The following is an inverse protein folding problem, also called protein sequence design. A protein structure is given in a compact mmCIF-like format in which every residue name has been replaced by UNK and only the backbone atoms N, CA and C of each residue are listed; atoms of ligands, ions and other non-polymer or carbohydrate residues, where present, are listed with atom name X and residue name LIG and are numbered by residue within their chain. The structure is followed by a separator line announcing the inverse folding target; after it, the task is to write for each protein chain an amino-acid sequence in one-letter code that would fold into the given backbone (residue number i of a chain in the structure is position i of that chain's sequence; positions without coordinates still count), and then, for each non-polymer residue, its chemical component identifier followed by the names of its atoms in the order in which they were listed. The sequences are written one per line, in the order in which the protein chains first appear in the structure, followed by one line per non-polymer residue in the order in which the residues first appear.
data_IF_242903204846
#
_entry.id   IF_242903204846
#
_cell.length_a   1.000
_cell.length_b   1.000
_cell.length_c   1.000
_cell.angle_alpha   90.00
_cell.angle_beta   90.00
_cell.angle_gamma   90.00
#
_symmetry.space_group_name_H-M   'P 1'
#
loop_
_entity.id
_entity.type
_entity.pdbx_description
1 polymer ?
#
# COMPACT_ATOMS: atom_id res chain seq x y z
N UNK A 1 -28.41 2.03 -32.02
CA UNK A 1 -28.38 2.08 -30.57
C UNK A 1 -26.70 2.16 -30.35
N UNK A 2 -26.09 3.39 -29.98
CA UNK A 2 -24.73 3.77 -29.38
C UNK A 2 -25.19 2.61 -28.35
N UNK A 3 -23.25 2.19 -28.39
CA UNK A 3 -22.80 1.56 -27.32
C UNK A 3 -23.19 2.22 -26.14
N UNK A 4 -23.21 1.63 -25.25
CA UNK A 4 -23.00 2.20 -23.82
C UNK A 4 -21.55 3.58 -23.48
N UNK A 5 -21.93 4.78 -23.39
CA UNK A 5 -20.94 5.26 -22.70
C UNK A 5 -19.56 4.50 -21.64
N UNK A 6 -18.32 4.27 -21.68
CA UNK A 6 -18.16 4.13 -20.35
C UNK A 6 -18.26 4.21 -19.10
N UNK A 7 -18.56 5.86 -19.08
CA UNK A 7 -19.55 5.69 -17.87
C UNK A 7 -20.53 5.13 -17.38
N UNK A 8 -21.43 4.52 -18.24
CA UNK A 8 -22.58 4.13 -17.50
C UNK A 8 -22.46 2.31 -17.47
N UNK A 9 -21.50 1.85 -17.62
CA UNK A 9 -21.02 0.55 -17.11
C UNK A 9 -20.25 0.52 -15.98
N UNK A 10 -19.89 1.63 -15.45
CA UNK A 10 -19.49 1.56 -14.17
C UNK A 10 -20.41 1.88 -13.10
N UNK A 11 -21.95 2.28 -13.01
CA UNK A 11 -22.75 2.25 -12.36
C UNK A 11 -23.42 0.96 -11.93
N UNK A 12 -23.25 -0.11 -12.05
CA UNK A 12 -23.54 -2.13 -11.89
C UNK A 12 -22.57 -2.13 -11.12
N UNK A 13 -23.63 -2.23 -9.71
CA UNK A 13 -22.79 -2.86 -8.51
C UNK A 13 -21.42 -3.92 -8.65
N UNK A 14 -20.88 -3.82 -9.87
CA UNK A 14 -20.21 -5.45 -9.78
C UNK A 14 -18.73 -5.23 -9.84
N UNK A 15 -18.26 -3.75 -9.88
CA UNK A 15 -17.02 -3.02 -10.35
C UNK A 15 -16.42 -2.23 -9.33
N UNK A 16 -17.02 -2.00 -8.33
CA UNK A 16 -16.19 -1.42 -7.10
C UNK A 16 -14.94 -2.34 -6.42
N UNK A 17 -13.90 -0.98 -6.43
CA UNK A 17 -12.96 -1.57 -5.60
C UNK A 17 -13.39 -1.95 -4.05
N UNK A 18 -12.65 -2.90 -3.28
CA UNK A 18 -13.15 -3.12 -2.27
C UNK A 18 -14.67 -3.44 -1.89
N UNK A 19 -15.31 -4.16 -2.74
CA UNK A 19 -17.08 -3.65 -2.15
C UNK A 19 -17.52 -4.23 -1.03
N UNK A 20 -17.16 -5.42 -0.22
CA UNK A 20 -16.79 -5.20 1.25
C UNK A 20 -16.63 -3.97 2.07
N UNK A 21 -15.89 -3.36 1.83
CA UNK A 21 -15.01 -2.11 2.89
C UNK A 21 -15.71 -0.73 2.16
N UNK A 22 -15.75 -0.36 0.76
CA UNK A 22 -15.88 1.01 0.46
C UNK A 22 -16.86 1.24 0.65
N UNK A 23 -16.26 2.50 1.48
CA UNK A 23 -17.15 3.97 1.73
C UNK A 23 -17.65 3.44 3.30
N UNK A 24 -17.21 2.32 4.04
CA UNK A 24 -17.71 1.86 5.16
C UNK A 24 -17.89 3.01 6.22
N UNK A 25 -16.99 3.66 6.20
CA UNK A 25 -16.84 4.65 7.55
C UNK A 25 -17.65 6.00 7.66
N UNK A 26 -18.56 5.94 8.78
CA UNK A 26 -19.06 6.80 8.71
C UNK A 26 -19.08 7.60 9.58
N UNK A 27 -19.31 8.99 9.49
CA UNK A 27 -18.70 10.17 10.05
C UNK A 27 -19.79 10.81 11.30
N UNK A 28 -19.46 10.87 12.40
CA UNK A 28 -20.42 11.73 13.16
C UNK A 28 -21.12 13.22 12.43
N UNK A 29 -22.12 13.49 12.65
CA UNK A 29 -22.35 14.82 11.89
C UNK A 29 -22.19 15.61 13.14
N UNK A 30 -21.77 16.43 12.94
CA UNK A 30 -21.04 17.90 14.13
C UNK A 30 -19.96 17.04 15.16
N UNK A 31 -19.01 16.46 14.29
CA UNK A 31 -17.92 15.94 14.97
C UNK A 31 -16.86 16.93 14.57
N UNK A 32 -16.06 17.60 15.48
CA UNK A 32 -15.36 18.08 15.76
C UNK A 32 -13.71 17.82 14.55
N UNK A 33 -13.14 18.48 13.88
CA UNK A 33 -12.15 18.43 13.29
C UNK A 33 -11.25 17.14 13.82
N UNK A 34 -10.71 17.26 15.21
CA UNK A 34 -10.02 16.00 15.26
C UNK A 34 -10.82 14.57 15.18
N UNK A 35 -11.84 14.40 15.65
CA UNK A 35 -12.36 12.80 15.68
C UNK A 35 -12.58 12.83 14.29
N UNK A 36 -13.05 13.48 13.63
CA UNK A 36 -12.89 13.39 11.54
C UNK A 36 -11.75 12.15 11.30
N UNK A 37 -10.69 13.44 11.72
CA UNK A 37 -9.36 12.66 11.49
C UNK A 37 -9.19 11.43 12.23
N UNK A 38 -9.65 11.31 13.19
CA UNK A 38 -9.36 9.54 14.00
C UNK A 38 -10.29 8.93 13.44
N UNK A 39 -11.29 8.91 12.64
CA UNK A 39 -12.28 7.98 11.76
C UNK A 39 -11.15 7.88 10.86
N UNK A 40 -10.65 8.62 9.86
CA UNK A 40 -10.07 8.27 8.86
C UNK A 40 -8.39 7.47 9.08
N UNK A 41 -8.30 7.62 10.17
CA UNK A 41 -6.65 7.42 10.44
C UNK A 41 -6.14 5.82 10.27
N UNK A 42 -7.18 5.03 10.32
CA UNK A 42 -7.09 3.22 9.95
C UNK A 42 -6.42 3.22 8.28
N UNK A 43 -7.07 3.67 7.11
CA UNK A 43 -6.35 3.23 5.87
C UNK A 43 -5.26 3.99 6.03
N UNK A 44 -4.94 5.25 6.31
CA UNK A 44 -3.34 5.91 6.76
C UNK A 44 -2.60 4.93 7.15
N UNK A 45 -3.11 4.37 8.19
CA UNK A 45 -2.28 3.18 9.00
C UNK A 45 -1.53 2.13 8.50
N UNK A 46 -2.59 1.19 7.80
CA UNK A 46 -2.54 0.44 6.80
C UNK A 46 -1.31 0.25 5.73
N UNK A 47 -1.43 1.88 5.72
CA UNK A 47 -0.25 1.84 4.40
C UNK A 47 0.90 2.05 5.15
N UNK A 48 1.17 2.59 6.16
CA UNK A 48 2.18 3.39 6.59
C UNK A 48 3.10 2.05 7.08
N UNK A 49 2.33 0.92 7.97
CA UNK A 49 2.75 -0.07 8.23
C UNK A 49 3.85 -1.24 7.53
N UNK A 50 3.24 -1.01 5.96
CA UNK A 50 4.26 -1.61 5.18
C UNK A 50 5.31 -0.69 4.76
N UNK A 51 5.87 0.17 4.99
CA UNK A 51 7.10 1.37 4.55
C UNK A 51 8.02 0.88 5.96
N UNK A 52 7.56 -0.10 6.79
CA UNK A 52 8.27 -0.53 7.90
C UNK A 52 8.49 -2.37 7.91
N UNK A 53 8.35 -2.36 7.14
CA UNK A 53 8.80 -4.28 6.89
C UNK A 53 10.28 -4.64 7.10
N UNK A 54 10.73 -5.29 7.66
CA UNK A 54 12.02 -6.51 7.86
C UNK A 54 12.78 -5.84 6.20
N UNK A 55 12.15 -6.23 5.36
CA UNK A 55 13.29 -5.51 4.16
C UNK A 55 14.39 -4.69 4.32
N UNK A 56 13.37 -3.39 4.62
CA UNK A 56 13.84 -2.21 4.63
C UNK A 56 15.16 -2.16 5.73
N UNK A 57 14.84 -2.57 7.09
CA UNK A 57 15.61 -2.26 7.96
C UNK A 57 16.74 -3.25 8.21
N UNK A 58 17.06 -4.22 7.39
CA UNK A 58 18.60 -4.65 6.85
C UNK A 58 19.22 -3.40 5.82
N UNK A 59 18.97 -2.86 5.15
CA UNK A 59 19.51 -2.16 4.70
C UNK A 59 19.78 -0.80 5.62
N UNK A 60 19.25 -0.38 6.35
CA UNK A 60 19.06 0.94 6.95
C UNK A 60 20.02 0.50 8.14
N UNK A 61 20.22 -0.83 8.97
CA UNK A 61 21.23 -1.34 9.62
C UNK A 61 22.54 -1.24 9.09
N UNK A 62 22.85 -2.46 7.35
CA UNK A 62 23.84 -2.24 7.04
C UNK A 62 24.28 -0.70 6.60
N UNK A 63 23.52 0.15 5.90
CA UNK A 63 23.41 1.44 5.46
C UNK A 63 24.24 2.18 7.02
N UNK A 64 23.68 2.43 8.29
CA UNK A 64 24.25 3.43 9.38
C UNK A 64 25.23 2.42 9.72
N UNK A 65 25.66 1.35 9.65
CA UNK A 65 26.77 0.52 10.36
C UNK A 65 27.82 1.13 9.47
N UNK A 66 27.83 0.76 7.91
CA UNK A 66 28.87 1.69 7.22
C UNK A 66 28.91 2.83 6.98
N UNK A 67 28.15 3.72 6.97
CA UNK A 67 27.71 5.47 6.90
C UNK A 67 27.74 6.19 7.80
N UNK A 68 27.51 5.86 9.06
CA UNK A 68 27.13 6.04 10.28
C UNK A 68 25.79 6.81 9.88
N UNK A 69 25.64 8.50 10.29
CA UNK A 69 24.51 8.99 10.22
C UNK A 69 24.10 9.60 9.01
N UNK A 70 24.89 9.86 7.98
CA UNK A 70 25.16 10.41 6.78
C UNK A 70 24.12 9.99 5.71
N UNK A 71 23.49 9.21 5.81
CA UNK A 71 21.93 8.67 5.43
C UNK A 71 20.45 9.14 5.58
N UNK A 72 20.73 9.63 7.27
CA UNK A 72 19.32 10.28 7.44
C UNK A 72 18.65 10.69 6.79
N UNK A 73 19.53 12.44 6.04
CA UNK A 73 18.63 13.38 5.26
C UNK A 73 18.11 12.58 4.34
N UNK A 74 18.88 11.24 3.34
CA UNK A 74 18.13 10.65 2.21
C UNK A 74 16.77 10.01 2.68
N UNK A 75 17.35 9.42 4.12
CA UNK A 75 16.03 8.90 4.06
C UNK A 75 14.20 9.59 3.90
N UNK A 76 14.51 10.90 5.00
CA UNK A 76 14.16 11.90 5.29
C UNK A 76 13.27 11.96 4.26
N UNK A 77 14.02 12.29 2.91
CA UNK A 77 13.95 12.66 1.34
C UNK A 77 12.87 11.96 1.12
N UNK A 78 13.54 10.36 1.21
CA UNK A 78 12.59 9.52 0.51
C UNK A 78 11.04 9.39 1.03
N UNK A 79 11.03 9.56 2.67
CA UNK A 79 9.75 9.24 3.34
C UNK A 79 9.22 10.50 2.98
N UNK A 80 9.70 11.98 2.71
CA UNK A 80 8.68 12.98 2.16
C UNK A 80 8.03 12.65 0.66
N UNK A 81 9.12 11.69 0.20
CA UNK A 81 8.55 11.55 -1.43
C UNK A 81 7.24 10.44 -1.20
N UNK A 82 7.40 9.64 -0.74
CA UNK A 82 6.72 9.00 0.19
C UNK A 82 4.98 9.47 0.02
N UNK A 83 5.29 10.19 0.92
CA UNK A 83 4.14 11.10 1.75
C UNK A 83 3.60 11.87 0.37
N UNK A 84 4.04 12.34 -0.98
CA UNK A 84 3.41 13.48 -1.68
C UNK A 84 2.52 11.92 -2.47
N UNK A 85 3.50 10.68 -2.94
CA UNK A 85 2.58 10.01 -3.54
C UNK A 85 1.44 9.11 -3.14
N UNK A 86 1.53 9.25 -1.57
CA UNK A 86 0.45 8.53 -0.94
C UNK A 86 -0.77 9.49 -1.13
N UNK A 87 -0.53 10.37 -0.99
CA UNK A 87 -1.66 11.63 -0.90
C UNK A 87 -2.01 11.64 -2.24
N UNK A 88 -1.44 11.84 -3.47
CA UNK A 88 -1.71 11.26 -4.92
C UNK A 88 -2.96 10.37 -5.28
N UNK A 89 -2.27 9.63 -4.79
CA UNK A 89 -3.19 8.03 -4.70
C UNK A 89 -4.77 8.20 -3.96
N UNK A 90 -4.31 8.85 -2.85
CA UNK A 90 -5.38 8.72 -1.77
C UNK A 90 -6.64 9.93 -2.53
N UNK A 91 -5.92 11.00 -2.74
CA UNK A 91 -6.50 11.72 -3.76
C UNK A 91 -7.13 10.89 -5.03
N UNK A 92 -6.51 10.61 -6.07
CA UNK A 92 -7.53 10.01 -7.01
C UNK A 92 -8.34 8.79 -6.35
N UNK A 93 -8.15 7.98 -5.26
CA UNK A 93 -9.30 7.18 -5.04
C UNK A 93 -10.54 7.94 -4.39
N UNK A 94 -10.25 9.18 -3.45
CA UNK A 94 -11.61 9.96 -3.01
C UNK A 94 -12.38 10.53 -4.27
N UNK A 95 -11.78 11.70 -5.28
CA UNK A 95 -11.68 12.12 -6.15
C UNK A 95 -12.91 11.20 -7.27
N UNK A 96 -12.11 10.50 -7.90
CA UNK A 96 -12.75 9.41 -8.96
C UNK A 96 -13.63 8.28 -8.48
N UNK A 97 -13.92 7.80 -7.14
CA UNK A 97 -14.15 6.38 -7.01
C UNK A 97 -13.61 5.55 -7.29
N UNK A 98 -12.83 5.19 -7.68
CA UNK A 98 -11.43 4.38 -8.05
C UNK A 98 -10.72 4.03 -7.67
N UNK A 99 -9.67 2.83 -7.52
CA UNK A 99 -8.69 2.70 -7.05
C UNK A 99 -7.86 2.71 -8.29
N UNK A 100 -6.51 3.14 -8.11
CA UNK A 100 -5.16 3.21 -9.29
C UNK A 100 -5.06 2.21 -10.10
N UNK A 101 -5.52 1.11 -10.16
CA UNK A 101 -5.69 -0.32 -11.11
C UNK A 101 -6.90 -0.52 -11.92
N UNK A 102 -7.83 0.30 -11.65
CA UNK A 102 -9.43 0.32 -11.89
C UNK A 102 -9.27 1.73 -13.04
N UNK A 103 -8.38 3.09 -12.78
CA UNK A 103 -8.00 4.14 -13.56
C UNK A 103 -7.00 3.66 -14.05
N UNK A 104 -5.66 2.48 -13.75
CA UNK A 104 -4.87 2.42 -15.53
C UNK A 104 -5.65 1.18 -16.28
N UNK A 105 -6.30 0.46 -15.29
CA UNK A 105 -7.17 -0.70 -16.65
C UNK A 105 -8.06 0.45 -17.87
N UNK A 106 -8.45 1.67 -17.03
CA UNK A 106 -9.83 2.43 -18.13
C UNK A 106 -8.79 3.04 -18.99
N UNK A 107 -7.54 3.71 -18.41
CA UNK A 107 -6.85 4.82 -19.53
C UNK A 107 -5.67 4.28 -20.00
N UNK A 108 -5.39 2.76 -19.82
CA UNK A 108 -3.95 2.45 -21.06
C UNK A 108 -4.76 0.97 -21.91
N UNK A 109 -4.16 0.85 -22.55
CA UNK A 109 -4.13 -0.51 -23.46
C UNK A 109 -3.80 -1.54 -22.74
N UNK A 110 -5.26 -3.13 -23.25
CA UNK A 110 -5.12 -4.15 -22.60
C UNK A 110 -3.51 -4.55 -22.34
N UNK A 111 -2.44 -4.62 -23.17
CA UNK A 111 -1.23 -4.81 -23.06
C UNK A 111 -0.40 -4.64 -21.65
N UNK A 112 -0.79 -3.30 -21.62
CA UNK A 112 0.48 -2.42 -20.63
C UNK A 112 -0.32 -2.99 -19.65
N UNK A 113 -1.86 -2.52 -18.97
CA UNK A 113 -2.52 -3.00 -17.60
C UNK A 113 -2.24 -4.26 -17.51
N UNK A 114 -1.96 -5.13 -18.54
CA UNK A 114 -1.56 -6.69 -18.53
C UNK A 114 -0.36 -6.64 -17.69
N UNK A 115 0.74 -5.95 -17.87
CA UNK A 115 2.56 -5.64 -17.63
C UNK A 115 2.32 -5.04 -16.50
N UNK A 116 1.50 -3.90 -16.11
CA UNK A 116 1.72 -3.62 -14.68
C UNK A 116 0.75 -4.24 -13.39
N UNK A 117 0.09 -4.78 -13.87
CA UNK A 117 -0.61 -6.14 -13.10
C UNK A 117 0.58 -7.09 -12.75
N UNK A 118 1.66 -7.17 -13.66
CA UNK A 118 2.06 -8.65 -13.69
C UNK A 118 3.31 -8.30 -12.51
N UNK A 119 3.83 -6.52 -12.44
CA UNK A 119 4.28 -5.99 -12.15
C UNK A 119 4.31 -6.12 -10.66
N UNK A 120 3.08 -5.80 -10.35
CA UNK A 120 2.43 -5.34 -9.14
C UNK A 120 2.77 -7.16 -8.59
N UNK A 121 1.99 -7.67 -9.14
CA UNK A 121 2.36 -9.09 -8.33
C UNK A 121 3.84 -9.75 -8.15
N UNK A 122 4.43 -9.45 -8.78
CA UNK A 122 6.18 -9.75 -8.37
C UNK A 122 6.23 -8.40 -7.49
N UNK A 123 5.66 -7.71 -7.01
CA UNK A 123 6.46 -6.70 -6.03
C UNK A 123 5.71 -7.07 -4.68
N UNK A 124 4.28 -7.43 -4.90
CA UNK A 124 3.96 -7.96 -3.67
C UNK A 124 4.38 -9.20 -3.25
N UNK A 125 4.46 -10.15 -4.04
CA UNK A 125 5.37 -11.37 -3.56
C UNK A 125 7.12 -11.02 -2.99
N UNK A 126 7.52 -10.21 -3.65
CA UNK A 126 8.93 -9.39 -3.06
C UNK A 126 8.53 -9.25 -1.73
N UNK A 127 7.03 -8.14 -1.38
CA UNK A 127 7.70 -7.68 -0.03
C UNK A 127 7.48 -8.93 0.87
N UNK A 128 6.27 -9.97 0.65
CA UNK A 128 5.88 -11.09 1.00
C UNK A 128 6.97 -11.91 1.78
N UNK A 129 7.92 -12.68 0.87
CA UNK A 129 9.06 -12.92 1.03
C UNK A 129 9.74 -12.23 2.28
N UNK A 130 10.35 -10.92 1.86
CA UNK A 130 10.40 -9.94 3.06
C UNK A 130 10.40 -10.55 4.23
N UNK A 131 8.97 -9.98 4.37
CA UNK A 131 8.19 -10.69 6.11
C UNK A 131 8.05 -11.79 6.28
N UNK A 132 8.20 -12.72 5.43
CA UNK A 132 8.20 -13.97 5.83
C UNK A 132 9.58 -14.44 6.36
N UNK A 133 10.80 -13.98 5.63
CA UNK A 133 12.32 -14.28 5.91
C UNK A 133 12.76 -13.32 7.60
N UNK A 134 12.19 -12.31 7.51
CA UNK A 134 11.86 -11.18 8.86
C UNK A 134 11.25 -12.12 10.40
N UNK A 135 10.24 -12.67 9.95
CA UNK A 135 9.42 -13.04 10.60
C UNK A 135 10.04 -14.59 11.02
N UNK A 136 10.79 -15.45 10.29
CA UNK A 136 11.21 -16.84 10.72
C UNK A 136 12.67 -16.08 11.49
N UNK A 137 13.26 -15.18 11.13
CA UNK A 137 14.67 -15.25 11.82
C UNK A 137 14.10 -14.71 13.11
N UNK A 138 13.30 -13.61 13.17
CA UNK A 138 12.58 -13.22 14.54
C UNK A 138 12.14 -14.34 15.81
N UNK A 139 11.72 -15.54 14.96
CA UNK A 139 11.07 -16.51 15.67
C UNK A 139 12.29 -17.08 16.34
N UNK A 140 13.57 -17.15 15.29
CA UNK A 140 14.65 -18.09 15.65
C UNK A 140 15.47 -17.28 16.72
N UNK A 141 15.10 -15.88 17.05
CA UNK A 141 16.11 -15.33 17.69
C UNK A 141 15.62 -15.20 19.17
N UNK A 142 13.98 -15.23 18.79
CA UNK A 142 13.61 -14.88 20.35
C UNK A 142 13.30 -16.39 21.00
N UNK A 143 13.05 -17.68 20.23
CA UNK A 143 12.75 -18.77 20.96
C UNK A 143 13.83 -19.79 20.56
N UNK A 144 14.57 -18.90 19.51
CA UNK A 144 15.40 -20.92 19.05
C UNK A 144 14.58 -21.53 18.24
N UNK A 145 13.96 -21.13 17.65
CA UNK A 145 13.20 -22.16 16.62
C UNK A 145 13.66 -22.43 15.49
N UNK A 146 14.50 -23.69 14.76
CA UNK A 146 14.96 -23.73 13.52
C UNK A 146 14.56 -22.82 12.41
N UNK A 147 15.04 -22.18 11.33
CA UNK A 147 14.54 -21.24 10.46
C UNK A 147 13.35 -22.30 9.36
N UNK A 148 13.54 -23.42 9.39
CA UNK A 148 12.39 -24.24 8.55
C UNK A 148 11.04 -24.67 9.07
N UNK A 149 11.03 -24.56 10.31
CA UNK A 149 10.01 -23.74 11.44
C UNK A 149 8.97 -22.67 11.41
N UNK A 150 10.31 -21.48 11.01
CA UNK A 150 9.51 -20.15 11.31
C UNK A 150 9.24 -19.58 9.90
N UNK A 151 9.39 -20.59 8.53
CA UNK A 151 8.77 -20.12 7.30
C UNK A 151 7.45 -21.11 7.10
N UNK A 152 7.65 -22.38 7.68
CA UNK A 152 6.53 -23.44 7.67
C UNK A 152 5.20 -22.82 8.43
#
# INVERSE_FOLDING_TARGET
MPPPSATDALGQGEFRSLSESHRSVVLPAGAGAFRRFLAFAGPGYLVAVGYMDPGNWATDIAGGSAFGYTLLSVILLSNLMAIVLQALSARLGVASGMDLAQACRANYSKPVSIALWVLCEIAIIACDLAEVLGTAIALKLLFGLPLTWGVL
#
